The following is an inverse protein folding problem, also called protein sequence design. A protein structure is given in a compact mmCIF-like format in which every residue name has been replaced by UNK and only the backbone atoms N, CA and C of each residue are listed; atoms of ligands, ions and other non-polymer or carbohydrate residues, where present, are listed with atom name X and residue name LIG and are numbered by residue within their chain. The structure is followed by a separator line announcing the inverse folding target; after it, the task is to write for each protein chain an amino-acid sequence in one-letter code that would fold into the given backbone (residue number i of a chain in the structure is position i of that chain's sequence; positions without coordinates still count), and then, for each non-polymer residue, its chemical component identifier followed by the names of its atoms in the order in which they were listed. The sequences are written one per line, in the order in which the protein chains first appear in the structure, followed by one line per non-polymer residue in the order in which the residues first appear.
data_IF_205026391890
#
_entry.id   IF_205026391890
#
_cell.length_a   1.000
_cell.length_b   1.000
_cell.length_c   1.000
_cell.angle_alpha   90.00
_cell.angle_beta   90.00
_cell.angle_gamma   90.00
#
_symmetry.space_group_name_H-M   'P 1'
#
loop_
_entity.id
_entity.type
_entity.pdbx_description
1 polymer ?
#
# COMPACT_ATOMS: atom_id res chain seq x y z
N UNK A 1 -10.84 -11.70 -15.60
CA UNK A 1 -9.67 -12.72 -14.94
C UNK A 1 -9.95 -14.43 -15.64
N UNK A 2 -11.26 -15.17 -15.72
CA UNK A 2 -11.81 -16.28 -16.46
C UNK A 2 -10.94 -15.87 -17.85
N UNK A 3 -11.27 -14.99 -19.17
CA UNK A 3 -11.10 -15.22 -20.35
C UNK A 3 -9.37 -14.61 -20.43
N UNK A 4 -9.06 -13.69 -19.78
CA UNK A 4 -7.92 -13.04 -20.20
C UNK A 4 -6.78 -13.83 -18.90
N UNK A 5 -7.14 -14.75 -18.16
CA UNK A 5 -5.48 -14.68 -17.21
C UNK A 5 -6.19 -16.12 -16.39
N UNK A 6 -7.15 -17.00 -17.18
CA UNK A 6 -7.40 -18.69 -16.94
C UNK A 6 -7.42 -19.17 -15.39
N UNK A 7 -8.35 -17.76 -14.85
CA UNK A 7 -8.88 -18.26 -13.76
C UNK A 7 -10.18 -19.29 -13.83
N UNK A 8 -9.82 -19.86 -12.87
CA UNK A 8 -11.16 -20.79 -12.48
C UNK A 8 -12.85 -20.25 -11.82
N UNK A 9 -13.61 -20.45 -12.66
CA UNK A 9 -14.79 -19.56 -12.74
C UNK A 9 -15.21 -19.60 -11.28
N UNK A 10 -15.36 -21.02 -10.70
CA UNK A 10 -16.25 -21.17 -9.21
C UNK A 10 -15.28 -20.91 -8.05
N UNK A 11 -13.84 -21.00 -8.09
CA UNK A 11 -13.21 -20.53 -7.32
C UNK A 11 -12.95 -19.25 -7.09
N UNK A 12 -13.37 -18.34 -8.20
CA UNK A 12 -13.65 -16.95 -8.24
C UNK A 12 -14.59 -16.50 -7.53
N UNK A 13 -16.05 -17.46 -7.96
CA UNK A 13 -16.99 -16.84 -7.11
C UNK A 13 -17.34 -16.99 -6.03
N UNK A 14 -16.65 -18.58 -5.52
CA UNK A 14 -16.46 -18.48 -3.92
C UNK A 14 -15.37 -17.79 -3.26
N UNK A 15 -14.77 -17.23 -3.82
CA UNK A 15 -13.57 -15.99 -3.54
C UNK A 15 -14.15 -14.65 -3.07
N UNK A 16 -15.07 -14.43 -4.27
CA UNK A 16 -15.94 -13.22 -4.49
C UNK A 16 -17.31 -12.82 -3.57
N UNK A 17 -18.18 -14.36 -2.86
CA UNK A 17 -19.09 -14.17 -2.52
C UNK A 17 -18.58 -14.06 -0.88
N UNK A 18 -17.30 -14.18 -0.70
CA UNK A 18 -16.91 -13.77 0.84
C UNK A 18 -16.86 -12.48 0.93
N UNK A 19 -16.53 -11.56 -0.42
CA UNK A 19 -16.05 -10.55 0.25
C UNK A 19 -17.31 -9.67 0.24
N UNK A 20 -17.15 -8.45 1.33
CA UNK A 20 -18.16 -7.89 2.24
C UNK A 20 -17.81 -6.31 1.38
N UNK A 21 -19.54 -5.93 1.32
CA UNK A 21 -18.93 -4.38 0.67
C UNK A 21 -19.04 -3.61 1.74
N UNK A 22 -18.37 -2.88 2.22
CA UNK A 22 -18.17 -1.50 2.65
C UNK A 22 -18.37 -0.11 2.95
N UNK A 23 -19.68 -0.27 3.58
CA UNK A 23 -20.10 1.74 2.77
C UNK A 23 -19.31 2.32 3.66
N UNK A 24 -18.45 2.18 4.93
CA UNK A 24 -17.15 3.37 5.44
C UNK A 24 -15.79 3.34 4.39
N UNK A 25 -16.23 2.97 3.32
CA UNK A 25 -14.90 3.15 2.38
C UNK A 25 -15.35 3.42 1.35
N UNK A 26 -16.36 3.83 0.71
CA UNK A 26 -17.62 4.65 0.03
C UNK A 26 -17.18 6.01 0.51
N UNK A 27 -17.82 5.99 2.03
CA UNK A 27 -17.87 7.18 2.30
C UNK A 27 -16.16 8.13 2.70
N UNK A 28 -15.22 7.40 2.84
CA UNK A 28 -14.20 7.97 2.83
C UNK A 28 -13.65 8.53 1.48
N UNK A 29 -13.68 7.52 0.55
CA UNK A 29 -13.32 7.96 -0.76
C UNK A 29 -14.41 9.03 -1.32
N UNK A 30 -15.32 9.70 -0.98
CA UNK A 30 -16.12 10.65 -1.51
C UNK A 30 -15.85 11.69 -0.55
N UNK A 31 -15.69 11.85 0.93
CA UNK A 31 -14.58 12.90 1.63
C UNK A 31 -13.89 13.08 1.21
N UNK A 32 -13.12 12.38 0.24
CA UNK A 32 -11.49 12.74 0.07
C UNK A 32 -11.57 13.21 -1.72
N UNK A 33 -12.95 13.21 -2.07
CA UNK A 33 -13.12 13.66 -3.72
C UNK A 33 -12.99 14.98 -3.50
N UNK A 34 -11.79 15.35 -4.89
CA UNK A 34 -11.64 17.13 -4.96
C UNK A 34 -12.51 17.87 -4.87
N UNK A 35 -12.16 18.73 -3.85
CA UNK A 35 -13.11 19.94 -4.07
C UNK A 35 -12.65 21.47 -4.32
N UNK A 36 -13.25 21.75 -5.06
CA UNK A 36 -12.55 23.06 -5.98
C UNK A 36 -12.31 24.52 -5.36
N UNK A 37 -12.34 24.39 -3.94
CA UNK A 37 -12.02 25.30 -3.00
C UNK A 37 -10.75 25.79 -2.85
N UNK A 38 -10.53 27.22 -3.11
CA UNK A 38 -9.51 27.76 -2.69
C UNK A 38 -8.89 27.68 -1.60
N UNK A 39 -7.28 27.82 -1.29
CA UNK A 39 -6.83 27.62 -0.23
C UNK A 39 -7.51 29.01 1.03
N UNK A 40 -7.67 28.89 2.13
CA UNK A 40 -7.73 29.65 3.26
C UNK A 40 -7.02 30.50 3.91
N UNK A 41 -6.26 31.26 3.07
CA UNK A 41 -5.43 32.04 3.32
C UNK A 41 -4.02 31.50 4.38
N UNK A 42 -2.96 32.16 5.20
CA UNK A 42 -2.31 31.46 6.11
C UNK A 42 -2.48 31.14 7.52
N UNK A 43 -3.27 30.23 6.99
CA UNK A 43 -4.53 29.93 8.19
C UNK A 43 -3.16 28.53 9.73
N UNK A 44 -2.17 28.15 8.81
CA UNK A 44 -1.35 27.42 10.09
C UNK A 44 -1.57 26.08 9.86
N UNK A 45 -2.22 25.64 8.54
CA UNK A 45 -2.69 24.23 7.98
C UNK A 45 -1.19 23.58 7.75
N UNK A 46 -0.07 24.03 7.26
CA UNK A 46 1.29 23.27 7.26
C UNK A 46 1.25 22.76 8.95
N UNK A 47 1.42 23.67 9.73
CA UNK A 47 2.48 23.51 11.10
C UNK A 47 1.35 22.20 11.93
N UNK A 48 -0.06 22.61 11.64
CA UNK A 48 -0.72 21.53 12.06
C UNK A 48 -0.87 19.97 11.62
N UNK A 49 -0.48 19.93 10.12
CA UNK A 49 -0.23 18.36 9.61
C UNK A 49 1.43 18.19 9.76
N UNK A 50 2.24 18.83 9.92
CA UNK A 50 3.49 18.47 10.01
C UNK A 50 3.57 18.07 11.54
N UNK A 51 3.00 18.48 12.98
CA UNK A 51 3.21 18.43 13.82
C UNK A 51 2.08 16.95 14.11
N UNK A 52 1.14 16.37 13.35
CA UNK A 52 0.78 14.65 13.20
C UNK A 52 2.18 13.22 13.05
N UNK A 53 3.23 14.51 12.61
CA UNK A 53 4.70 13.17 12.08
C UNK A 53 5.73 13.59 12.55
N UNK A 54 6.39 14.91 13.23
CA UNK A 54 7.38 15.23 13.54
C UNK A 54 6.96 15.46 14.81
N UNK A 55 6.98 14.17 15.48
CA UNK A 55 6.96 14.63 16.96
C UNK A 55 8.70 13.79 17.42
N UNK A 56 8.52 13.89 19.08
CA UNK A 56 9.64 13.43 19.88
C UNK A 56 9.43 11.80 19.72
N UNK A 57 8.47 11.18 19.69
CA UNK A 57 8.36 9.98 19.34
C UNK A 57 8.32 9.41 18.48
N UNK A 58 7.88 9.64 17.43
CA UNK A 58 8.31 9.15 15.73
C UNK A 58 9.36 9.11 15.51
N UNK A 59 10.39 10.69 15.55
CA UNK A 59 11.69 10.67 15.40
C UNK A 59 12.63 9.89 15.89
N UNK A 60 12.29 9.32 17.51
CA UNK A 60 12.92 8.32 17.70
C UNK A 60 12.14 6.75 17.67
N UNK A 61 10.85 6.50 17.23
CA UNK A 61 10.92 5.43 16.36
C UNK A 61 11.07 5.12 15.02
N UNK A 62 11.45 5.94 14.20
CA UNK A 62 12.47 6.67 12.79
C UNK A 62 14.09 6.20 12.82
N UNK A 63 14.78 6.00 14.14
CA UNK A 63 15.99 6.05 14.67
C UNK A 63 16.06 4.18 15.03
N UNK A 64 15.12 4.32 15.86
CA UNK A 64 14.90 2.66 15.98
C UNK A 64 15.30 1.73 14.62
N UNK A 65 13.85 2.11 14.25
CA UNK A 65 13.72 1.52 12.34
C UNK A 65 15.02 1.60 12.00
N UNK A 66 15.63 2.64 11.38
CA UNK A 66 16.71 2.69 10.35
C UNK A 66 17.66 1.90 10.86
N UNK A 67 18.07 1.85 12.53
CA UNK A 67 19.08 1.19 12.49
C UNK A 67 19.31 -0.29 12.93
N UNK A 68 17.58 -0.81 12.90
CA UNK A 68 17.60 -1.93 12.88
C UNK A 68 17.49 -2.48 10.94
N UNK A 69 17.24 -1.60 10.43
CA UNK A 69 17.78 -1.82 8.85
C UNK A 69 18.34 -1.35 8.34
N UNK A 70 20.23 -0.96 8.79
CA UNK A 70 20.69 0.03 8.35
C UNK A 70 21.18 -0.51 7.04
N UNK A 71 21.68 -1.75 6.96
CA UNK A 71 23.02 -2.36 6.02
C UNK A 71 21.53 -2.66 4.71
N UNK A 72 20.64 -2.37 4.82
CA UNK A 72 19.05 -3.40 3.51
C UNK A 72 19.03 -1.50 3.26
N UNK A 73 18.99 -0.26 4.06
CA UNK A 73 19.16 1.21 3.30
C UNK A 73 20.17 1.37 2.75
N UNK A 74 21.45 0.85 3.23
CA UNK A 74 22.53 1.60 2.50
C UNK A 74 22.45 0.57 1.28
N UNK A 75 22.51 -0.72 1.15
CA UNK A 75 22.31 -1.13 -0.09
C UNK A 75 21.33 -1.04 -1.12
N UNK A 76 20.16 -0.32 -0.29
CA UNK A 76 18.89 0.74 -1.42
C UNK A 76 19.63 1.77 -1.76
N UNK A 77 20.40 2.74 -1.15
CA UNK A 77 21.04 3.74 -1.82
C UNK A 77 22.09 3.58 -2.99
N UNK A 78 22.96 2.48 -2.69
CA UNK A 78 23.45 1.83 -3.24
C UNK A 78 23.20 1.30 -4.67
N UNK A 79 21.96 0.96 -4.39
CA UNK A 79 21.71 0.27 -5.80
C UNK A 79 20.61 0.84 -6.63
N UNK A 80 19.97 2.13 -5.70
CA UNK A 80 19.25 2.85 -6.17
C UNK A 80 19.37 4.42 -6.27
N UNK A 81 20.32 4.88 -5.46
CA UNK A 81 20.45 6.36 -5.41
C UNK A 81 19.53 7.26 -4.26
N UNK A 82 18.92 6.13 -3.71
CA UNK A 82 17.94 7.21 -3.24
C UNK A 82 18.28 7.00 -1.28
N UNK A 83 18.78 8.06 -0.77
CA UNK A 83 19.25 8.04 0.52
C UNK A 83 18.29 7.78 1.78
N UNK A 84 19.02 6.72 2.70
CA UNK A 84 18.19 6.52 3.90
C UNK A 84 16.84 7.39 4.51
N UNK A 85 17.07 8.55 4.40
CA UNK A 85 16.06 9.41 5.00
C UNK A 85 14.94 9.73 4.06
N UNK A 86 15.14 9.41 3.31
CA UNK A 86 13.51 9.54 2.36
C UNK A 86 12.80 8.36 2.18
N UNK A 87 13.54 6.86 2.34
CA UNK A 87 12.78 5.69 2.71
C UNK A 87 12.38 5.73 4.34
N UNK A 88 12.42 5.70 4.98
CA UNK A 88 12.54 6.19 6.71
C UNK A 88 11.69 6.80 6.74
N UNK A 89 11.66 8.04 6.30
CA UNK A 89 10.92 9.02 6.22
C UNK A 89 9.10 8.68 5.51
N UNK A 90 9.32 8.33 4.48
CA UNK A 90 7.76 7.46 3.58
C UNK A 90 7.22 6.69 4.71
N UNK A 91 8.55 5.35 5.13
CA UNK A 91 7.71 4.37 5.45
C UNK A 91 6.82 4.88 6.92
N UNK A 92 7.24 6.36 7.58
CA UNK A 92 7.03 6.61 9.55
C UNK A 92 5.80 7.31 8.93
N UNK A 93 5.42 7.96 7.98
CA UNK A 93 4.44 8.61 7.34
C UNK A 93 3.33 7.48 7.16
N UNK A 94 3.63 6.95 6.07
CA UNK A 94 2.66 5.52 5.43
C UNK A 94 2.17 4.38 6.66
N UNK A 95 3.16 3.89 7.42
CA UNK A 95 2.50 2.96 8.85
C UNK A 95 3.32 3.45 9.89
N UNK A 96 3.96 4.25 10.24
CA UNK A 96 4.62 4.44 11.43
C UNK A 96 5.60 3.31 11.43
N UNK A 97 6.56 2.92 10.57
CA UNK A 97 7.32 1.68 10.92
C UNK A 97 6.08 0.45 10.71
N UNK A 98 5.40 0.21 10.26
CA UNK A 98 4.80 -1.06 10.61
C UNK A 98 3.83 -0.88 11.43
N UNK A 99 3.53 -0.17 12.48
CA UNK A 99 2.61 0.03 13.65
C UNK A 99 0.78 0.27 13.08
N UNK A 100 0.98 0.67 12.12
CA UNK A 100 -0.31 1.06 11.35
C UNK A 100 -0.55 0.66 10.07
N UNK A 101 -0.59 -0.88 9.23
CA UNK A 101 -0.84 -1.10 8.30
C UNK A 101 -2.20 -1.23 7.73
N UNK A 102 -2.85 -1.23 8.61
CA UNK A 102 -4.40 -0.98 8.10
C UNK A 102 -5.30 -2.03 8.75
N UNK A 103 -6.57 -2.41 8.43
CA UNK A 103 -6.96 -3.40 8.98
C UNK A 103 -8.16 -3.99 8.49
N UNK A 104 -8.44 -3.52 6.94
CA UNK A 104 -9.55 -3.61 6.01
C UNK A 104 -8.79 -4.61 5.12
N UNK A 105 -9.63 -5.98 4.70
CA UNK A 105 -9.15 -7.02 3.99
C UNK A 105 -8.93 -6.54 2.67
N UNK A 106 -8.25 -6.40 2.04
CA UNK A 106 -7.64 -5.66 0.88
C UNK A 106 -8.96 -6.20 -0.39
N UNK A 107 -9.07 -7.58 -0.53
CA UNK A 107 -10.03 -7.98 -1.38
C UNK A 107 -11.58 -7.36 -1.08
N UNK A 108 -12.41 -6.82 0.36
CA UNK A 108 -13.02 -6.25 0.74
C UNK A 108 -13.27 -4.73 0.33
N UNK A 109 -12.05 -4.30 0.32
CA UNK A 109 -12.01 -2.84 -0.13
C UNK A 109 -12.18 -2.68 -1.56
N UNK A 110 -11.09 -3.23 -2.24
CA UNK A 110 -11.43 -3.79 -3.97
C UNK A 110 -12.32 -3.82 -3.63
N UNK A 111 -12.68 -4.70 -4.04
CA UNK A 111 -14.50 -5.53 -4.49
C UNK A 111 -15.46 -4.20 -4.07
N UNK A 112 -15.15 -3.54 -3.28
CA UNK A 112 -16.35 -2.61 -2.86
C UNK A 112 -16.37 -1.51 -3.45
N UNK A 113 -14.95 -1.25 -3.97
CA UNK A 113 -14.51 0.41 -4.88
C UNK A 113 -14.85 -0.31 -6.56
N UNK A 114 -14.22 -1.38 -6.43
CA UNK A 114 -15.10 -2.00 -8.27
C UNK A 114 -16.37 -1.86 -8.53
N UNK A 115 -17.19 -2.60 -7.86
CA UNK A 115 -18.46 -2.86 -8.01
C UNK A 115 -19.80 -2.10 -7.69
N UNK A 116 -19.26 -1.19 -6.60
CA UNK A 116 -19.83 -0.42 -5.88
C UNK A 116 -20.03 1.36 -5.60
N UNK A 117 -18.78 2.12 -6.83
CA UNK A 117 -18.24 3.01 -6.60
C UNK A 117 -18.14 4.02 -8.12
N UNK A 118 -19.09 3.98 -8.78
CA UNK A 118 -19.04 4.50 -10.13
C UNK A 118 -18.08 5.10 -10.73
N UNK A 119 -17.37 6.38 -10.18
CA UNK A 119 -16.63 7.17 -10.15
C UNK A 119 -15.27 6.82 -10.59
N UNK A 120 -14.79 5.69 -9.71
CA UNK A 120 -13.64 5.28 -10.40
C UNK A 120 -13.57 3.32 -10.05
N UNK A 121 -14.83 2.88 -10.75
CA UNK A 121 -15.00 1.91 -10.94
C UNK A 121 -13.83 1.07 -11.58
N UNK A 122 -13.61 1.70 -12.48
CA UNK A 122 -12.45 0.89 -13.95
C UNK A 122 -11.20 1.02 -12.88
N UNK A 123 -10.72 2.23 -12.26
CA UNK A 123 -9.43 2.22 -11.41
C UNK A 123 -9.61 1.10 -10.71
N UNK A 124 -10.55 0.25 -10.02
CA UNK A 124 -10.21 0.10 -8.22
C UNK A 124 -10.34 -1.97 -9.20
N UNK A 125 -11.15 -1.75 -10.33
CA UNK A 125 -11.05 -3.06 -11.25
C UNK A 125 -9.96 -3.28 -11.94
N UNK A 126 -8.58 -2.73 -12.11
CA UNK A 126 -8.02 -3.03 -12.42
C UNK A 126 -6.62 -3.22 -10.92
N UNK A 127 -7.09 -2.70 -9.81
CA UNK A 127 -6.30 -3.09 -8.75
C UNK A 127 -6.50 -4.43 -8.44
N UNK A 128 -8.06 -4.10 -8.41
CA UNK A 128 -8.83 -5.56 -8.11
C UNK A 128 -7.96 -6.76 -9.04
N UNK A 129 -7.94 -6.98 -10.30
CA UNK A 129 -7.48 -7.72 -11.28
C UNK A 129 -6.04 -8.32 -10.79
N UNK A 130 -5.07 -6.74 -10.22
CA UNK A 130 -3.56 -7.10 -9.72
C UNK A 130 -3.56 -7.75 -8.92
N UNK A 131 -4.02 -7.46 -7.70
CA UNK A 131 -4.28 -7.92 -6.35
C UNK A 131 -4.52 -9.80 -6.07
N UNK A 132 -5.22 -10.05 -7.28
CA UNK A 132 -5.86 -11.37 -7.32
C UNK A 132 -4.96 -12.25 -7.90
N UNK A 133 -4.41 -11.30 -9.29
CA UNK A 133 -3.31 -12.11 -9.82
C UNK A 133 -1.90 -12.13 -8.80
N UNK A 134 -1.26 -11.23 -8.06
CA UNK A 134 -0.38 -11.45 -6.99
C UNK A 134 -0.32 -12.37 -5.86
N UNK A 135 -1.91 -12.39 -5.04
CA UNK A 135 -2.52 -13.58 -4.24
C UNK A 135 -1.99 -14.77 -4.81
N UNK A 136 -2.25 -14.54 -6.31
CA UNK A 136 -1.76 -16.20 -7.12
C UNK A 136 -0.51 -16.36 -7.40
N UNK A 137 -0.24 -15.33 -7.47
CA UNK A 137 2.11 -15.72 -7.85
C UNK A 137 2.51 -16.15 -6.68
N UNK A 138 2.02 -14.96 -5.67
CA UNK A 138 2.87 -15.20 -4.23
C UNK A 138 2.09 -16.34 -3.32
N UNK A 139 1.32 -17.26 -4.19
CA UNK A 139 0.50 -18.03 -3.27
C UNK A 139 -0.37 -17.84 -2.15
N UNK A 140 -0.52 -16.95 -1.90
CA UNK A 140 -1.30 -15.90 -0.75
C UNK A 140 -2.63 -16.39 -1.02
N UNK A 141 -3.38 -16.56 0.11
CA UNK A 141 -5.02 -16.51 0.27
C UNK A 141 -5.10 -14.78 0.20
N UNK A 142 -6.10 -14.63 -1.03
CA UNK A 142 -6.81 -13.32 -1.30
C UNK A 142 -7.41 -12.76 0.18
N UNK A 143 -8.26 -13.56 0.56
CA UNK A 143 -9.31 -13.57 2.08
C UNK A 143 -8.09 -13.16 3.42
N UNK A 144 -6.64 -13.39 3.48
CA UNK A 144 -6.38 -12.85 4.69
C UNK A 144 -5.26 -11.43 4.53
N UNK A 145 -5.19 -11.47 3.07
CA UNK A 145 -4.37 -9.81 2.70
C UNK A 145 -4.88 -8.69 3.75
N UNK A 146 -4.22 -7.96 4.34
CA UNK A 146 -5.38 -6.63 5.16
C UNK A 146 -4.26 -5.43 4.42
N UNK A 147 -5.05 -4.19 4.66
CA UNK A 147 -4.33 -3.25 4.41
C UNK A 147 -5.21 -1.63 5.20
N UNK A 148 -5.20 -0.68 3.93
CA UNK A 148 -5.87 0.83 3.63
C UNK A 148 -7.25 0.36 3.19
N UNK A 149 -8.39 1.40 3.44
CA UNK A 149 -9.76 1.06 3.09
C UNK A 149 -9.48 1.46 1.61
N UNK A 150 -8.65 1.94 0.85
CA UNK A 150 -8.20 2.02 -0.67
C UNK A 150 -7.55 0.41 -0.91
N UNK A 151 -7.07 0.00 -0.06
CA UNK A 151 -6.45 -1.24 -0.84
C UNK A 151 -5.10 -1.57 -1.45
N UNK A 152 -4.44 -0.53 -0.23
CA UNK A 152 -3.25 0.08 -0.20
C UNK A 152 -2.42 -1.12 0.85
N UNK A 153 -1.63 -1.53 0.71
CA UNK A 153 -0.49 -2.76 1.50
C UNK A 153 0.67 -2.52 1.73
N UNK A 154 1.10 -2.71 3.36
CA UNK A 154 2.16 -2.93 3.77
C UNK A 154 2.79 -1.63 4.30
N UNK A 155 4.03 -1.93 4.34
CA UNK A 155 4.61 -0.53 5.01
C UNK A 155 5.09 0.67 4.00
N UNK A 156 5.07 0.77 3.00
CA UNK A 156 4.85 1.76 1.73
C UNK A 156 3.27 1.87 1.76
N UNK A 157 2.06 1.74 1.85
CA UNK A 157 1.05 1.28 1.31
C UNK A 157 0.91 0.91 0.02
N UNK A 158 1.59 0.38 -0.87
CA UNK A 158 1.41 -0.20 -2.17
C UNK A 158 0.08 -0.16 -2.80
N UNK A 159 -0.36 0.44 -3.88
CA UNK A 159 -1.60 -0.03 -4.34
C UNK A 159 -1.22 -1.46 -5.53
N UNK A 160 -1.90 -2.29 -5.74
CA UNK A 160 -1.71 -3.63 -6.13
C UNK A 160 -0.68 -3.15 -7.28
N UNK A 161 -0.94 -1.99 -8.18
CA UNK A 161 -0.62 -2.23 -9.84
C UNK A 161 0.79 -1.48 -9.68
N UNK A 162 1.08 -0.63 -8.43
CA UNK A 162 2.47 -0.20 -8.11
C UNK A 162 3.40 -1.62 -7.49
N UNK A 163 2.98 -2.35 -7.01
CA UNK A 163 3.33 -3.43 -5.83
C UNK A 163 3.59 -4.18 -7.58
N UNK A 164 2.93 -4.73 -8.95
CA UNK A 164 2.96 -5.08 -9.93
C UNK A 164 4.51 -4.71 -11.14
N UNK A 165 4.47 -3.24 -10.84
CA UNK A 165 5.45 -2.79 -11.32
C UNK A 165 7.37 -2.49 -10.96
N UNK A 166 7.08 -2.37 -9.64
CA UNK A 166 8.01 -1.99 -8.95
C UNK A 166 8.53 -2.95 -7.50
N UNK A 167 7.84 -3.49 -7.21
CA UNK A 167 8.29 -4.85 -6.41
C UNK A 167 9.14 -5.53 -6.22
N UNK A 168 10.16 -5.58 -5.83
CA UNK A 168 11.24 -6.77 -6.12
C UNK A 168 11.45 -7.39 -4.81
N UNK A 169 12.15 -8.69 -5.11
CA UNK A 169 12.46 -9.23 -4.06
C UNK A 169 13.91 -9.10 -3.95
N UNK A 170 13.80 -8.01 -2.48
CA UNK A 170 15.06 -7.35 -1.92
C UNK A 170 16.08 -8.38 -1.20
N UNK A 171 15.44 -9.64 -0.49
CA UNK A 171 16.84 -10.67 0.67
C UNK A 171 16.80 -12.13 -0.38
N UNK A 172 16.37 -11.74 -1.55
CA UNK A 172 16.69 -13.13 -2.50
C UNK A 172 16.42 -13.86 -2.55
N UNK A 173 14.59 -14.02 -1.38
CA UNK A 173 14.38 -15.41 -1.25
C UNK A 173 13.55 -16.32 -2.39
N UNK A 174 13.52 -15.85 -3.20
CA UNK A 174 12.73 -16.05 -4.62
C UNK A 174 11.05 -15.36 -4.32
N UNK A 175 10.63 -14.66 -3.70
CA UNK A 175 9.45 -14.06 -3.35
C UNK A 175 9.32 -12.85 -3.07
N UNK A 176 8.60 -12.38 -4.11
CA UNK A 176 8.13 -10.64 -3.50
C UNK A 176 7.30 -10.68 -3.17
N UNK A 177 7.10 -10.93 -1.40
CA UNK A 177 6.27 -10.72 -0.25
C UNK A 177 5.82 -9.75 0.25
N UNK A 178 4.81 -9.22 -0.10
CA UNK A 178 4.30 -7.74 0.10
C UNK A 178 2.65 -8.35 0.68
N UNK A 179 2.30 -9.53 0.78
CA UNK A 179 0.95 -9.83 1.29
C UNK A 179 1.67 -10.38 3.31
N UNK A 180 1.51 -9.98 3.91
CA UNK A 180 1.37 -10.48 5.39
C UNK A 180 2.83 -10.80 5.99
N UNK A 181 3.60 -11.30 4.90
CA UNK A 181 5.24 -11.82 5.14
C UNK A 181 6.18 -10.57 5.02
N UNK A 182 5.63 -9.29 5.28
CA UNK A 182 7.30 -8.92 4.86
C UNK A 182 8.20 -8.81 5.61
N UNK A 183 9.44 -9.52 4.67
CA UNK A 183 10.55 -9.56 5.14
C UNK A 183 11.09 -8.43 4.68
N UNK A 184 12.09 -7.89 5.52
CA UNK A 184 12.25 -6.32 5.79
C UNK A 184 13.23 -5.61 4.37
N UNK A 185 12.81 -5.88 3.57
CA UNK A 185 13.30 -5.97 2.04
C UNK A 185 12.76 -5.19 1.02
N UNK A 186 11.75 -5.96 0.86
CA UNK A 186 10.94 -5.27 -0.19
C UNK A 186 10.33 -3.79 -0.49
N UNK A 187 10.46 -3.28 0.60
CA UNK A 187 9.96 -1.79 0.46
C UNK A 187 11.18 -0.77 0.06
N UNK A 188 12.37 -1.24 0.04
CA UNK A 188 12.99 -0.13 -0.70
C UNK A 188 13.13 0.43 -2.26
N UNK A 189 12.94 -1.05 -3.02
CA UNK A 189 12.89 -0.44 -4.36
C UNK A 189 11.28 0.41 -4.65
N UNK A 190 10.36 0.10 -4.09
CA UNK A 190 9.26 0.65 -5.00
C UNK A 190 8.93 2.22 -4.05
N UNK A 191 9.24 2.18 -2.41
CA UNK A 191 9.40 3.64 -2.48
C UNK A 191 10.77 4.29 -3.69
N UNK A 192 12.07 3.92 -3.49
CA UNK A 192 13.02 4.26 -4.18
C UNK A 192 12.83 4.72 -5.80
N UNK A 193 11.92 3.60 -6.83
CA UNK A 193 11.75 4.20 -8.23
C UNK A 193 10.67 4.97 -8.33
N UNK A 194 9.33 4.96 -7.22
CA UNK A 194 8.40 5.68 -7.18
C UNK A 194 9.08 7.30 -7.41
N UNK A 195 9.85 7.40 -6.51
CA UNK A 195 10.52 8.75 -6.14
C UNK A 195 11.43 9.05 -6.83
N UNK A 196 12.40 8.33 -7.80
CA UNK A 196 13.01 8.63 -8.91
C UNK A 196 13.08 9.22 -10.23
N UNK A 197 11.55 9.27 -10.30
CA UNK A 197 10.87 9.44 -11.29
C UNK A 197 10.05 11.04 -11.24
#
# INVERSE_FOLDING_TARGET
MVSKHGFDRQQLHEILSQAKRLDYVLRLMDRQAPSGLPPSGPNGAWLRYKKQFITPDNVQNGVVFWNQYQDALNRAWQVYGVPPEIIVGIIGVETRWGRVMGKTRILDALATLSFSYPRRADYFSGELETFLLMARSEQDDPLNLKGSFAGAMGYGQFMPSSYKQYAVDFNGDGHINCGIRWTRSAAWRTISNSTAG
#
